data_IF_910789888717
#
_entry.id   IF_910789888717
#
_cell.length_a   1.000
_cell.length_b   1.000
_cell.length_c   1.000
_cell.angle_alpha   90.00
_cell.angle_beta   90.00
_cell.angle_gamma   90.00
#
_symmetry.space_group_name_H-M   'P 1'
#
loop_
_entity.id
_entity.type
_entity.pdbx_description
1 polymer ?
#
# COMPACT_ATOMS: atom_id res chain seq x y z
N UNK A 1 -4.40 -17.42 -6.11
CA UNK A 1 -4.83 -16.78 -5.19
C UNK A 1 -5.10 -17.60 -4.61
N UNK A 2 -6.28 -18.15 -4.38
CA UNK A 2 -6.55 -19.70 -3.64
C UNK A 2 -5.20 -19.99 -2.48
N UNK A 3 -4.15 -20.81 -3.63
CA UNK A 3 -3.39 -21.55 -2.50
C UNK A 3 -2.97 -20.88 -1.33
N UNK A 4 -2.77 -19.37 -1.32
CA UNK A 4 -2.30 -18.67 0.30
C UNK A 4 -3.13 -18.68 1.28
N UNK A 5 -4.43 -19.23 0.99
CA UNK A 5 -5.92 -18.78 1.79
C UNK A 5 -5.51 -20.29 1.93
N UNK A 6 -5.47 -21.38 2.33
CA UNK A 6 -5.29 -22.94 2.24
C UNK A 6 -4.46 -23.13 3.28
N UNK A 7 -3.73 -22.10 3.84
CA UNK A 7 -2.87 -22.45 4.68
C UNK A 7 -2.96 -21.69 6.21
N UNK A 8 -4.68 -21.26 6.13
CA UNK A 8 -4.94 -20.68 7.48
C UNK A 8 -4.46 -21.24 8.55
N UNK A 9 -3.77 -21.13 10.01
CA UNK A 9 -3.48 -22.14 10.82
C UNK A 9 -4.25 -21.45 12.27
N UNK A 10 -5.17 -22.06 12.20
CA UNK A 10 -6.07 -21.52 13.66
C UNK A 10 -7.75 -21.82 14.09
N UNK A 11 -8.00 -22.13 14.89
CA UNK A 11 -9.63 -22.23 14.91
C UNK A 11 -10.67 -21.43 13.99
N UNK A 12 -10.01 -19.99 13.43
CA UNK A 12 -11.28 -19.37 13.41
C UNK A 12 -10.71 -19.36 11.66
N UNK A 13 -10.95 -20.02 11.08
CA UNK A 13 -10.75 -19.95 9.51
C UNK A 13 -11.34 -19.16 8.73
N UNK A 14 -11.17 -18.06 8.27
CA UNK A 14 -12.20 -17.38 7.28
C UNK A 14 -12.36 -17.73 5.72
N UNK A 15 -13.32 -17.42 4.95
CA UNK A 15 -13.10 -17.62 3.61
C UNK A 15 -12.45 -16.38 2.87
N UNK A 16 -12.42 -16.52 1.55
CA UNK A 16 -12.06 -15.28 0.92
C UNK A 16 -12.76 -14.16 1.11
N UNK A 17 -14.33 -14.53 0.67
CA UNK A 17 -15.04 -13.53 0.88
C UNK A 17 -15.18 -12.71 2.40
N UNK A 18 -15.36 -13.60 3.36
CA UNK A 18 -15.01 -13.40 4.57
C UNK A 18 -13.73 -12.00 4.84
N UNK A 19 -12.67 -12.78 4.21
CA UNK A 19 -11.13 -11.77 4.46
C UNK A 19 -11.77 -10.08 4.00
N UNK A 20 -12.32 -10.70 2.35
CA UNK A 20 -12.21 -9.36 1.83
C UNK A 20 -13.44 -8.07 2.37
N UNK A 21 -14.45 -8.76 3.02
CA UNK A 21 -15.44 -8.57 3.61
C UNK A 21 -15.18 -7.35 4.69
N UNK A 22 -14.45 -8.20 5.75
CA UNK A 22 -13.88 -7.77 7.06
C UNK A 22 -12.45 -6.14 6.50
N UNK A 23 -11.73 -6.67 4.96
CA UNK A 23 -10.84 -5.40 5.01
C UNK A 23 -11.70 -4.40 4.18
N UNK A 24 -12.63 -4.59 3.72
CA UNK A 24 -13.50 -3.53 3.24
C UNK A 24 -14.14 -2.80 4.18
N UNK A 25 -14.97 -3.52 5.68
CA UNK A 25 -15.37 -2.81 7.06
C UNK A 25 -14.31 -2.33 7.47
N UNK A 26 -12.70 -3.10 7.95
CA UNK A 26 -11.96 -2.00 8.88
C UNK A 26 -11.53 -0.55 8.38
N UNK A 27 -11.45 -0.93 6.96
CA UNK A 27 -10.80 0.42 6.19
C UNK A 27 -11.23 0.89 5.06
N UNK A 28 -11.62 2.55 5.30
CA UNK A 28 -11.79 3.61 4.44
C UNK A 28 -11.68 3.20 3.27
N UNK A 29 -12.92 3.23 1.84
CA UNK A 29 -11.98 3.29 0.85
C UNK A 29 -11.13 3.83 0.55
N UNK A 30 -10.31 3.92 -0.71
CA UNK A 30 -8.94 4.62 -0.78
C UNK A 30 -9.29 5.77 -2.36
N UNK A 31 -9.45 7.24 -1.51
CA UNK A 31 -9.80 8.29 -2.37
C UNK A 31 -8.73 8.48 -3.42
N UNK A 32 -9.04 9.17 -4.95
CA UNK A 32 -8.38 9.27 -6.07
C UNK A 32 -7.81 11.04 -5.05
N UNK A 33 -7.93 11.64 -4.27
CA UNK A 33 -6.48 12.57 -3.60
C UNK A 33 -5.62 11.92 -2.87
N UNK A 34 -5.63 10.84 -2.24
CA UNK A 34 -4.73 9.73 -1.67
C UNK A 34 -3.99 9.40 -2.27
N UNK A 35 -4.19 8.81 -3.93
CA UNK A 35 -3.54 8.36 -4.56
C UNK A 35 -2.20 9.25 -4.99
N UNK A 36 -2.92 10.51 -5.11
CA UNK A 36 -2.14 11.59 -5.63
C UNK A 36 -1.13 12.33 -4.48
N UNK A 37 -1.63 12.12 -3.00
CA UNK A 37 -0.44 12.41 -2.24
C UNK A 37 0.46 11.51 -2.18
N UNK A 38 0.21 9.95 -2.51
CA UNK A 38 1.36 9.10 -2.46
C UNK A 38 2.37 9.10 -3.66
N UNK A 39 1.88 9.42 -5.00
CA UNK A 39 2.56 10.38 -5.89
C UNK A 39 3.56 11.32 -5.18
N UNK A 40 2.56 12.28 -4.74
CA UNK A 40 3.58 13.59 -4.51
C UNK A 40 4.64 13.23 -3.27
N UNK A 41 4.42 12.13 -2.43
CA UNK A 41 5.48 11.75 -1.58
C UNK A 41 6.53 10.61 -2.17
N UNK A 42 6.61 10.41 -2.83
CA UNK A 42 7.32 9.40 -3.89
C UNK A 42 8.20 10.51 -4.91
N UNK A 43 7.38 11.39 -5.47
CA UNK A 43 8.48 12.35 -6.00
C UNK A 43 9.03 13.19 -4.80
N UNK A 44 8.87 13.98 -4.13
CA UNK A 44 9.20 14.20 -2.98
C UNK A 44 10.85 13.82 -2.33
N UNK A 45 10.24 12.29 -2.48
CA UNK A 45 11.54 11.57 -2.15
C UNK A 45 12.64 11.56 -3.13
N UNK A 46 12.23 11.44 -4.52
CA UNK A 46 13.40 11.54 -5.65
C UNK A 46 13.94 12.98 -5.32
N UNK A 47 13.38 13.85 -5.50
CA UNK A 47 14.25 14.87 -5.13
C UNK A 47 14.60 15.52 -3.91
N UNK A 48 14.27 14.60 -3.00
CA UNK A 48 15.13 14.89 -1.49
C UNK A 48 15.37 13.65 -1.15
N UNK A 49 16.97 13.04 -1.96
CA UNK A 49 17.12 11.47 -1.72
C UNK A 49 17.64 11.63 -0.34
N UNK A 50 16.66 11.18 0.78
CA UNK A 50 17.67 11.05 2.42
C UNK A 50 17.92 9.69 1.94
N UNK A 51 19.14 9.54 2.52
CA UNK A 51 20.00 8.30 2.94
C UNK A 51 20.29 7.68 3.16
N UNK A 52 18.31 7.28 3.58
CA UNK A 52 17.85 6.21 5.01
C UNK A 52 16.33 5.63 3.78
N UNK A 53 15.74 5.08 4.83
CA UNK A 53 14.72 4.27 4.15
C UNK A 53 13.53 5.20 3.94
N UNK A 54 12.77 4.79 3.17
CA UNK A 54 11.36 5.07 3.09
C UNK A 54 10.48 5.46 3.73
N UNK A 55 10.13 4.24 4.93
CA UNK A 55 9.80 4.91 6.35
C UNK A 55 10.28 5.85 7.13
N UNK A 56 11.59 6.06 6.65
CA UNK A 56 12.18 7.14 7.91
C UNK A 56 11.50 9.01 7.29
N UNK A 57 10.88 9.10 6.34
CA UNK A 57 10.54 10.30 5.89
C UNK A 57 8.78 10.37 7.10
N UNK A 58 8.49 9.21 7.49
CA UNK A 58 7.29 9.29 8.97
C UNK A 58 8.13 9.34 10.52
N UNK A 59 9.13 9.32 10.42
CA UNK A 59 9.89 9.01 11.76
C UNK A 59 9.50 10.61 12.39
N UNK A 60 8.99 10.33 13.75
CA UNK A 60 8.41 11.82 14.62
C UNK A 60 9.84 11.94 15.36
N UNK A 61 11.00 11.27 15.54
CA UNK A 61 12.12 11.45 16.39
C UNK A 61 13.39 11.85 15.36
N UNK A 62 14.35 13.04 15.67
CA UNK A 62 15.45 13.04 15.22
C UNK A 62 16.40 12.06 15.46
N UNK A 63 17.50 11.89 14.79
CA UNK A 63 18.55 11.16 14.76
C UNK A 63 19.80 11.70 14.96
N UNK A 64 20.53 11.89 16.12
CA UNK A 64 21.53 12.74 15.84
C UNK A 64 21.42 14.40 15.06
N UNK A 65 21.82 14.56 14.13
CA UNK A 65 21.60 15.88 13.34
C UNK A 65 20.69 15.40 12.62
N UNK A 66 19.98 14.70 11.93
CA UNK A 66 19.09 14.26 10.87
C UNK A 66 17.21 15.21 11.32
N UNK A 67 17.27 15.88 10.87
CA UNK A 67 15.34 16.36 10.85
C UNK A 67 14.42 15.18 11.42
N UNK A 68 13.38 15.14 12.14
CA UNK A 68 12.29 14.88 11.86
C UNK A 68 12.06 14.30 10.71
N UNK A 69 11.04 13.50 10.47
CA UNK A 69 10.26 13.23 9.10
C UNK A 69 8.92 14.18 8.50
N UNK A 70 8.89 14.65 7.39
CA UNK A 70 7.85 15.45 6.93
C UNK A 70 6.54 14.69 6.78
N UNK A 71 6.74 13.41 5.92
CA UNK A 71 5.39 12.92 5.16
C UNK A 71 4.63 12.56 6.31
N UNK A 72 4.49 12.25 7.66
CA UNK A 72 3.38 12.18 8.57
C UNK A 72 2.31 13.60 8.30
N UNK A 73 3.03 14.83 7.95
CA UNK A 73 1.86 15.85 7.75
C UNK A 73 1.03 15.98 6.83
N UNK A 74 1.27 14.97 5.63
CA UNK A 74 0.26 15.01 4.34
C UNK A 74 -0.18 13.68 4.39
N UNK A 75 0.22 12.43 4.88
CA UNK A 75 -0.30 10.52 4.74
C UNK A 75 0.08 10.43 6.25
N UNK A 76 -0.08 9.63 6.87
CA UNK A 76 0.02 8.70 7.61
C UNK A 76 0.52 7.34 7.20
N UNK A 77 1.67 6.85 7.93
CA UNK A 77 2.79 5.58 7.10
C UNK A 77 1.78 4.32 6.83
N UNK A 78 0.92 3.55 8.01
CA UNK A 78 -0.08 2.75 7.61
C UNK A 78 -0.87 2.86 6.54
N UNK A 79 -1.57 4.26 6.60
CA UNK A 79 -2.27 4.76 5.36
C UNK A 79 -1.38 4.95 3.76
N UNK A 80 -0.43 5.22 3.90
CA UNK A 80 0.33 4.85 2.66
C UNK A 80 0.79 3.63 2.34
N UNK A 81 1.00 2.92 2.93
CA UNK A 81 1.26 1.73 2.85
C UNK A 81 0.03 0.53 2.74
N UNK A 82 -1.06 1.09 3.23
CA UNK A 82 -2.07 0.56 2.99
C UNK A 82 -2.36 0.77 1.22
N UNK A 83 -2.57 1.79 0.80
CA UNK A 83 -3.04 2.55 -0.40
C UNK A 83 -1.61 1.54 -1.26
N UNK A 84 -0.66 1.39 -1.11
CA UNK A 84 0.96 0.73 -2.09
C UNK A 84 0.27 -0.69 -2.48
N UNK A 85 0.14 -1.17 -0.97
CA UNK A 85 -0.49 -2.55 -0.90
C UNK A 85 -1.62 -2.98 -2.21
N UNK A 86 -2.60 -2.20 -2.20
CA UNK A 86 -3.92 -2.74 -3.06
C UNK A 86 -3.95 -1.64 -3.95
N UNK A 87 -3.03 -0.92 -4.54
CA UNK A 87 -2.98 0.00 -5.55
C UNK A 87 -2.73 -0.85 -7.15
N UNK A 88 -3.98 -1.31 -7.53
CA UNK A 88 -4.30 -1.96 -8.95
C UNK A 88 -4.03 -1.24 -10.32
N UNK A 89 -3.28 -1.12 -11.01
CA UNK A 89 -3.44 -0.84 -12.37
C UNK A 89 -4.37 -1.33 -13.43
N UNK A 90 -4.52 -2.66 -13.18
CA UNK A 90 -5.68 -3.69 -14.07
C UNK A 90 -6.45 -4.47 -13.30
N UNK A 91 -7.49 -4.82 -13.94
CA UNK A 91 -8.53 -6.20 -13.73
C UNK A 91 -7.81 -7.47 -13.80
N UNK A 92 -7.83 -7.84 -12.76
CA UNK A 92 -7.06 -9.28 -12.90
C UNK A 92 -8.35 -10.24 -13.22
N UNK A 93 -9.67 -9.93 -13.01
CA UNK A 93 -10.60 -10.73 -13.63
C UNK A 93 -11.04 -10.79 -15.42
N UNK A 94 -10.15 -9.61 -15.79
CA UNK A 94 -10.26 -9.68 -17.30
C UNK A 94 -9.67 -10.95 -18.24
N UNK A 95 -9.96 -11.04 -19.26
CA UNK A 95 -9.68 -12.39 -19.44
C UNK A 95 -8.08 -12.35 -20.02
N UNK A 96 -7.55 -11.18 -20.51
CA UNK A 96 -6.13 -10.41 -21.48
C UNK A 96 -5.42 -11.15 -19.95
N UNK A 97 -5.75 -11.32 -18.48
CA UNK A 97 -4.98 -11.59 -17.42
C UNK A 97 -4.40 -12.52 -17.84
N UNK A 98 -5.00 -13.88 -18.15
CA UNK A 98 -4.91 -15.50 -18.57
C UNK A 98 -3.67 -15.02 -20.25
N UNK A 99 -3.64 -14.25 -20.89
CA UNK A 99 -2.65 -14.55 -22.05
C UNK A 99 -1.80 -13.14 -21.91
N UNK A 100 -1.89 -12.34 -21.66
CA UNK A 100 -1.08 -11.07 -21.44
C UNK A 100 0.05 -11.35 -20.42
N UNK A 101 1.12 -11.72 -20.30
CA UNK A 101 2.23 -11.54 -19.47
C UNK A 101 2.29 -10.72 -18.55
N UNK A 102 2.22 -8.98 -19.64
CA UNK A 102 2.40 -7.80 -18.62
C UNK A 102 1.32 -7.34 -18.38
N UNK A 103 0.17 -7.93 -18.19
CA UNK A 103 -1.22 -7.28 -17.51
C UNK A 103 -1.37 -6.76 -16.85
N UNK A 104 -0.32 -7.18 -15.54
CA UNK A 104 -0.55 -6.13 -14.55
C UNK A 104 -0.29 -4.84 -14.72
N UNK A 105 0.88 -4.26 -15.08
CA UNK A 105 1.08 -2.80 -15.98
C UNK A 105 0.98 -2.60 -17.11
N UNK A 106 -0.27 -2.97 -18.08
CA UNK A 106 -0.67 -2.58 -19.49
C UNK A 106 -1.73 -1.57 -19.33
#
# INVERSE_FOLDING_TARGET
>A
MEAKFRAQTGDNQLTLEQIFANEKRLHKKIEAHEILQCVGLLLARMLCPHTRRLSDHWATSSVGAIPVGSFGRFLKRDRFDRIMRYLHFSNNAAPEAATDKAWKIR
#
